data_IF_047188601531
#
_entry.id   IF_047188601531
#
_cell.length_a   1.000
_cell.length_b   1.000
_cell.length_c   1.000
_cell.angle_alpha   90.00
_cell.angle_beta   90.00
_cell.angle_gamma   90.00
#
_symmetry.space_group_name_H-M   'P 1'
#
loop_
_entity.id
_entity.type
_entity.pdbx_description
1 polymer ?
#
# COMPACT_ATOMS: atom_id res chain seq x y z
N UNK A 1 24.95 -13.75 17.78
CA UNK A 1 24.19 -13.90 17.05
C UNK A 1 23.88 -12.60 16.97
N UNK A 2 24.21 -11.70 15.70
CA UNK A 2 24.05 -10.40 15.35
C UNK A 2 22.45 -10.33 15.15
N UNK A 3 21.50 -9.79 15.66
CA UNK A 3 20.25 -9.25 15.56
C UNK A 3 20.09 -8.56 14.28
N UNK A 4 20.11 -9.16 13.15
CA UNK A 4 19.45 -8.09 11.38
C UNK A 4 18.76 -7.22 12.37
N UNK A 5 18.93 -5.82 11.85
CA UNK A 5 18.59 -4.73 12.07
C UNK A 5 17.34 -5.04 11.10
N UNK A 6 15.73 -5.02 11.65
CA UNK A 6 14.77 -5.25 10.38
C UNK A 6 14.69 -3.99 9.65
N UNK A 7 14.16 -4.26 8.44
CA UNK A 7 14.42 -3.59 7.31
C UNK A 7 13.73 -2.57 7.51
N UNK A 8 13.63 -1.15 7.18
CA UNK A 8 13.07 0.40 7.52
C UNK A 8 12.42 0.18 6.39
N UNK A 9 11.10 0.74 6.50
CA UNK A 9 10.44 1.65 5.23
C UNK A 9 10.13 2.87 5.04
N UNK A 10 11.32 3.09 4.32
CA UNK A 10 11.14 4.90 4.16
C UNK A 10 10.47 5.35 3.18
N UNK A 11 9.40 6.11 3.07
CA UNK A 11 8.77 6.63 2.35
C UNK A 11 9.30 7.17 0.32
N UNK A 12 10.35 7.80 0.83
CA UNK A 12 11.01 8.26 -0.05
C UNK A 12 11.53 7.53 -0.83
N UNK A 13 11.95 6.12 -0.30
CA UNK A 13 12.63 5.11 -0.77
C UNK A 13 11.50 4.17 -1.81
N UNK A 14 10.57 4.48 -1.61
CA UNK A 14 9.20 3.94 -2.04
C UNK A 14 8.87 4.55 -3.18
N UNK A 15 8.69 6.06 -2.98
CA UNK A 15 8.24 6.74 -3.64
C UNK A 15 9.38 6.70 -5.14
N UNK A 16 10.43 6.88 -4.31
CA UNK A 16 11.31 7.08 -5.99
C UNK A 16 11.59 5.71 -6.81
N UNK A 17 10.95 4.43 -6.38
CA UNK A 17 10.80 3.32 -7.11
C UNK A 17 10.06 3.95 -8.11
N UNK A 18 9.00 4.39 -8.40
CA UNK A 18 7.86 4.60 -9.65
C UNK A 18 7.43 6.25 -10.02
N UNK A 19 8.48 7.03 -9.44
CA UNK A 19 8.91 8.62 -9.38
C UNK A 19 10.12 9.42 -9.67
N UNK A 20 10.16 10.24 -10.60
CA UNK A 20 11.57 10.49 -10.52
C UNK A 20 11.66 12.06 -9.53
N UNK A 21 10.56 12.61 -9.66
CA UNK A 21 9.75 13.90 -8.48
C UNK A 21 8.70 12.86 -7.52
N UNK A 22 9.09 13.38 -6.37
CA UNK A 22 8.22 12.70 -5.29
C UNK A 22 6.93 13.76 -5.32
N UNK A 23 7.10 14.83 -5.67
CA UNK A 23 6.11 16.14 -5.96
C UNK A 23 4.84 15.06 -6.65
N UNK A 24 5.17 14.86 -8.07
CA UNK A 24 4.07 14.14 -9.13
C UNK A 24 3.42 12.92 -8.41
N UNK A 25 3.31 12.62 -7.39
CA UNK A 25 2.68 11.73 -6.35
C UNK A 25 1.86 12.59 -5.41
N UNK A 26 2.49 13.84 -4.72
CA UNK A 26 2.55 14.97 -3.94
C UNK A 26 3.08 15.29 -3.13
N UNK A 27 2.30 15.87 -1.79
CA UNK A 27 3.69 16.12 -0.60
C UNK A 27 3.12 15.05 0.56
N UNK A 28 4.34 15.20 1.52
CA UNK A 28 3.55 13.94 2.45
C UNK A 28 4.03 14.76 4.22
N UNK A 29 3.64 14.47 5.02
CA UNK A 29 4.03 15.18 6.16
C UNK A 29 3.44 13.96 7.31
N UNK A 30 4.85 13.58 8.22
CA UNK A 30 4.73 12.57 8.97
C UNK A 30 3.34 13.13 10.23
N UNK A 31 2.71 12.52 10.53
CA UNK A 31 1.96 12.73 11.93
C UNK A 31 1.27 11.31 12.23
N UNK A 32 1.86 12.15 13.64
CA UNK A 32 1.23 11.31 14.74
C UNK A 32 0.08 10.38 14.88
N UNK A 33 -0.18 9.07 15.30
CA UNK A 33 -1.51 8.78 14.97
C UNK A 33 -2.58 9.32 15.70
N UNK A 34 -2.12 9.92 16.87
CA UNK A 34 -3.12 10.87 17.62
C UNK A 34 -3.81 12.32 16.61
N UNK A 35 -2.74 12.50 16.35
CA UNK A 35 -3.39 13.76 15.27
C UNK A 35 -3.88 13.66 13.85
N UNK A 36 -4.13 12.32 13.96
CA UNK A 36 -4.80 11.98 12.22
C UNK A 36 -6.25 11.95 12.10
N UNK A 37 -7.07 12.28 11.47
CA UNK A 37 -8.52 12.52 11.74
C UNK A 37 -9.02 11.31 11.84
N UNK A 38 -10.12 11.23 12.79
CA UNK A 38 -10.73 10.16 13.35
C UNK A 38 -11.07 9.03 12.26
N UNK A 39 -11.92 9.41 11.14
CA UNK A 39 -12.04 8.32 10.27
C UNK A 39 -11.14 8.03 8.90
N UNK A 40 -9.49 8.54 9.27
CA UNK A 40 -8.70 8.05 8.24
C UNK A 40 -7.63 7.23 9.26
N UNK A 41 -7.86 7.25 11.11
CA UNK A 41 -7.07 6.84 11.85
C UNK A 41 -7.29 5.46 11.77
N UNK A 42 -8.47 4.84 12.03
CA UNK A 42 -9.12 3.58 12.14
C UNK A 42 -9.24 2.52 11.16
N UNK A 43 -8.45 3.71 10.00
CA UNK A 43 -8.28 2.63 9.01
C UNK A 43 -6.57 2.37 8.97
N UNK A 44 -5.98 3.74 9.07
CA UNK A 44 -4.37 3.71 9.03
C UNK A 44 -4.18 3.11 10.30
N UNK A 45 -4.51 3.52 11.22
CA UNK A 45 -3.67 3.04 12.79
C UNK A 45 -4.32 1.57 13.43
N UNK A 46 -3.71 0.06 12.13
CA UNK A 46 -3.65 -0.71 12.19
C UNK A 46 -2.96 -1.11 12.10
N UNK A 47 -2.93 -3.04 12.49
CA UNK A 47 -2.10 -3.75 12.20
C UNK A 47 -2.31 -5.26 11.30
N UNK A 48 -3.51 -4.65 10.45
CA UNK A 48 -3.89 -6.35 9.92
C UNK A 48 -3.52 -5.56 8.30
N UNK A 49 -3.78 -6.08 6.82
CA UNK A 49 -3.78 -6.05 5.91
C UNK A 49 -4.84 -4.50 5.49
N UNK A 50 -4.44 -4.15 5.10
CA UNK A 50 -5.08 -2.51 4.21
C UNK A 50 -6.22 -3.17 3.48
N UNK A 51 -6.15 -4.02 2.59
CA UNK A 51 -7.81 -4.54 1.74
C UNK A 51 -8.67 -5.19 3.01
N UNK A 52 -8.33 -5.49 3.62
CA UNK A 52 -9.39 -5.61 4.43
C UNK A 52 -10.24 -4.56 5.66
N UNK A 53 -9.11 -3.74 5.63
CA UNK A 53 -9.73 -2.46 6.25
C UNK A 53 -10.68 -1.35 5.56
N UNK A 54 -10.18 -1.71 4.09
CA UNK A 54 -10.58 -0.75 3.03
C UNK A 54 -12.09 -1.16 2.60
N UNK A 55 -12.01 -2.75 2.82
CA UNK A 55 -13.79 -3.48 2.58
C UNK A 55 -14.51 -3.29 3.84
N UNK A 56 -13.91 -3.10 4.99
CA UNK A 56 -14.83 -2.75 6.20
C UNK A 56 -15.54 -1.47 5.88
N UNK A 57 -14.12 -0.35 5.69
CA UNK A 57 -14.84 0.77 5.59
C UNK A 57 -15.66 0.79 5.16
N UNK A 58 -15.68 0.60 3.61
CA UNK A 58 -16.78 0.83 2.31
C UNK A 58 -18.02 -0.59 2.74
N UNK A 59 -17.96 -1.22 3.11
CA UNK A 59 -18.98 -2.15 3.60
C UNK A 59 -19.28 -2.84 1.83
N UNK A 60 -17.96 -3.43 0.77
CA UNK A 60 -18.11 -3.73 -0.39
C UNK A 60 -16.09 -4.05 -0.34
N UNK A 61 -16.46 -5.60 -1.13
CA UNK A 61 -15.38 -6.09 -1.70
C UNK A 61 -14.72 -4.92 -2.85
N UNK A 62 -13.40 -4.39 -2.69
CA UNK A 62 -12.41 -4.19 -3.96
C UNK A 62 -11.94 -4.73 -5.05
N UNK A 63 -11.64 -4.66 -6.32
CA UNK A 63 -10.61 -4.92 -7.37
C UNK A 63 -9.46 -4.33 -7.17
N UNK A 64 -8.23 -5.08 -7.42
CA UNK A 64 -7.07 -4.54 -7.84
C UNK A 64 -7.10 -3.97 -8.88
N UNK A 65 -6.50 -2.89 -9.38
CA UNK A 65 -5.89 -2.36 -10.54
C UNK A 65 -4.30 -2.13 -10.68
N UNK A 66 -3.73 -3.26 -11.25
CA UNK A 66 -2.06 -2.59 -11.48
C UNK A 66 -1.81 -1.68 -12.36
N UNK A 67 -1.31 -0.43 -11.56
CA UNK A 67 -0.57 0.77 -13.15
C UNK A 67 0.23 0.74 -13.87
N UNK A 68 1.48 0.00 -12.90
CA UNK A 68 2.72 -0.74 -12.97
C UNK A 68 2.90 -1.74 -12.03
N UNK A 69 3.82 -2.52 -13.33
CA UNK A 69 4.51 -3.29 -12.19
C UNK A 69 5.86 -3.85 -12.96
N UNK A 70 7.45 -4.27 -12.13
CA UNK A 70 8.20 -4.51 -12.54
C UNK A 70 8.80 -5.25 -11.47
N UNK A 71 9.76 -6.20 -12.38
CA UNK A 71 11.38 -7.01 -11.03
C UNK A 71 12.25 -6.25 -10.95
N UNK A 72 12.99 -5.93 -9.89
CA UNK A 72 14.55 -5.58 -9.92
C UNK A 72 15.00 -6.21 -9.18
N UNK A 73 15.81 -6.89 -9.52
CA UNK A 73 16.70 -8.58 -9.05
C UNK A 73 15.76 -8.96 -8.13
N UNK A 74 15.93 -9.25 -6.38
CA UNK A 74 14.73 -9.87 -5.74
C UNK A 74 13.82 -9.84 -5.35
N UNK A 75 13.33 -8.39 -5.85
CA UNK A 75 12.01 -7.42 -5.56
C UNK A 75 11.49 -7.34 -6.45
N UNK A 76 10.13 -8.06 -6.36
CA UNK A 76 8.71 -7.57 -7.77
C UNK A 76 8.26 -6.12 -7.17
N UNK A 77 8.06 -5.45 -7.55
CA UNK A 77 7.57 -3.84 -7.50
C UNK A 77 6.30 -3.89 -8.12
N UNK A 78 5.06 -2.96 -7.78
CA UNK A 78 4.00 -2.55 -8.01
C UNK A 78 3.21 -1.49 -7.62
N UNK A 79 2.95 -0.76 -8.35
CA UNK A 79 2.34 0.30 -8.50
C UNK A 79 0.16 -0.24 -8.82
N UNK A 80 -0.41 0.27 -7.89
CA UNK A 80 -1.99 0.20 -8.05
C UNK A 80 -3.14 0.97 -7.23
N UNK A 81 -4.16 0.72 -7.92
CA UNK A 81 -5.53 1.02 -7.15
C UNK A 81 -5.78 -0.21 -7.03
N UNK A 82 -6.81 0.42 -5.28
CA UNK A 82 -7.44 -0.12 -5.06
C UNK A 82 -9.38 -0.10 -5.49
N UNK A 83 -10.29 -0.46 -6.58
CA UNK A 83 -11.52 0.13 -6.73
C UNK A 83 -12.42 -0.43 -5.78
N UNK A 84 -13.91 0.09 -5.77
CA UNK A 84 -15.04 -1.00 -4.79
C UNK A 84 -15.89 -1.28 -5.66
N UNK A 85 -16.11 -2.48 -5.78
CA UNK A 85 -17.00 -3.28 -6.97
C UNK A 85 -18.15 -2.19 -6.41
N UNK A 86 -19.01 -1.51 -5.49
CA UNK A 86 -20.23 -1.19 -5.56
C UNK A 86 -20.40 0.15 -6.67
N UNK A 87 -18.80 0.88 -7.05
CA UNK A 87 -19.12 2.13 -7.62
C UNK A 87 -18.10 2.25 -8.72
N UNK A 88 -16.66 1.48 -8.36
CA UNK A 88 -15.56 2.10 -9.07
C UNK A 88 -14.74 2.92 -9.28
N UNK A 89 -15.57 3.84 -7.51
CA UNK A 89 -14.61 4.68 -6.96
C UNK A 89 -12.87 4.11 -6.36
N UNK A 90 -12.06 4.88 -6.61
CA UNK A 90 -10.88 4.33 -6.38
C UNK A 90 -10.46 5.12 -4.75
N UNK A 91 -9.93 4.28 -4.02
CA UNK A 91 -10.39 4.19 -1.85
C UNK A 91 -8.92 4.13 -1.95
N UNK A 92 -8.25 3.67 -3.05
CA UNK A 92 -6.53 3.63 -2.52
C UNK A 92 -5.68 3.77 -3.14
N UNK A 93 -4.46 4.36 -3.51
CA UNK A 93 -3.41 3.70 -4.58
C UNK A 93 -2.58 3.41 -3.34
N UNK A 94 -1.78 2.27 -4.16
CA UNK A 94 -0.62 1.55 -3.45
C UNK A 94 0.65 1.72 -3.98
N UNK A 95 1.95 1.78 -3.58
CA UNK A 95 3.51 1.36 -3.71
C UNK A 95 3.42 -0.35 -3.18
N UNK A 96 4.22 -1.38 -3.67
CA UNK A 96 4.84 -2.45 -3.21
C UNK A 96 5.90 -2.48 -3.60
N UNK A 97 6.67 -3.11 -2.63
CA UNK A 97 8.01 -3.42 -2.66
C UNK A 97 8.16 -5.24 -2.00
N UNK A 98 8.05 -5.79 -2.63
CA UNK A 98 8.14 -7.78 -2.20
C UNK A 98 9.44 -8.28 -2.19
N UNK A 99 9.98 -8.89 -1.78
CA UNK A 99 11.25 -10.01 -1.69
C UNK A 99 10.17 -11.06 -2.38
N UNK A 100 10.18 -11.89 -3.86
CA UNK A 100 9.63 -12.82 -4.67
C UNK A 100 9.73 -14.25 -4.18
N UNK A 101 11.47 -13.71 -3.75
CA UNK A 101 12.18 -15.37 -2.58
C UNK A 101 11.85 -15.34 -0.79
N UNK A 102 10.79 -14.74 -0.44
CA UNK A 102 10.74 -14.83 0.81
C UNK A 102 9.32 -15.33 0.67
N UNK A 103 8.61 -15.95 -0.69
CA UNK A 103 7.33 -16.64 -0.81
C UNK A 103 7.60 -18.17 -1.20
N UNK A 104 6.43 -19.08 -0.51
CA UNK A 104 6.19 -19.96 -1.69
C UNK A 104 5.83 -19.79 -2.91
N UNK A 105 6.47 -20.45 -3.62
CA UNK A 105 6.45 -20.92 -5.83
C UNK A 105 5.10 -20.48 -5.94
N UNK A 106 3.84 -21.80 -5.35
CA UNK A 106 2.47 -21.04 -5.35
C UNK A 106 1.72 -19.13 -5.07
N UNK A 107 2.00 -19.06 -4.05
CA UNK A 107 1.57 -17.75 -3.46
C UNK A 107 2.61 -16.65 -4.18
N UNK A 108 3.88 -16.81 -4.60
CA UNK A 108 4.41 -15.94 -5.53
C UNK A 108 3.54 -16.03 -6.83
N UNK A 109 3.58 -16.88 -7.79
CA UNK A 109 2.94 -16.82 -9.14
C UNK A 109 1.77 -16.27 -9.19
N UNK A 110 0.64 -16.59 -8.06
CA UNK A 110 -0.83 -15.65 -7.92
C UNK A 110 -0.46 -14.36 -7.15
N UNK A 111 0.60 -13.96 -7.20
CA UNK A 111 1.07 -12.34 -6.83
C UNK A 111 1.15 -12.01 -8.22
N UNK A 112 2.36 -12.41 -9.12
CA UNK A 112 2.34 -12.30 -10.25
C UNK A 112 1.34 -12.31 -11.09
N UNK A 113 0.50 -13.01 -11.36
CA UNK A 113 -0.39 -13.08 -11.71
C UNK A 113 -1.42 -12.05 -12.32
N UNK A 114 -1.21 -10.81 -10.72
CA UNK A 114 -1.64 -9.62 -10.80
C UNK A 114 -3.34 -9.62 -10.46
N UNK A 115 -4.34 -10.86 -10.88
CA UNK A 115 -5.67 -11.35 -10.53
C UNK A 115 -6.34 -10.38 -9.72
N UNK A 116 -5.95 -10.32 -8.18
CA UNK A 116 -6.78 -9.81 -6.86
C UNK A 116 -5.01 -9.27 -5.96
N UNK A 117 -5.66 -8.58 -5.04
CA UNK A 117 -4.96 -7.43 -4.18
C UNK A 117 -3.85 -8.47 -3.64
N UNK A 118 -2.80 -8.36 -2.97
CA UNK A 118 -1.73 -8.62 -2.43
C UNK A 118 -2.35 -9.31 -1.54
N UNK A 119 -3.15 -8.03 -0.32
CA UNK A 119 -3.61 -8.83 0.74
C UNK A 119 -4.49 -9.92 1.12
N UNK A 120 -5.63 -9.82 -0.35
CA UNK A 120 -6.14 -11.29 -0.25
C UNK A 120 -5.75 -12.63 -0.75
N UNK A 121 -4.56 -12.58 -1.50
CA UNK A 121 -3.61 -13.58 -2.31
C UNK A 121 -2.40 -14.36 -0.47
N UNK A 122 -2.49 -13.39 0.19
CA UNK A 122 -1.68 -13.60 1.55
C UNK A 122 -2.53 -14.23 2.57
N UNK A 123 -3.98 -14.03 2.59
CA UNK A 123 -4.67 -14.41 3.50
C UNK A 123 -5.38 -15.85 3.04
N UNK A 124 -5.77 -15.57 1.84
CA UNK A 124 -6.08 -17.26 1.33
C UNK A 124 -5.17 -18.18 1.40
N UNK A 125 -3.88 -17.64 1.27
CA UNK A 125 -2.80 -18.95 1.22
C UNK A 125 -2.49 -18.88 2.69
N UNK A 126 -3.07 -18.70 3.94
CA UNK A 126 -3.06 -18.89 5.28
C UNK A 126 -1.60 -18.05 5.78
N UNK A 127 -0.68 -17.42 4.79
CA UNK A 127 0.55 -17.23 5.34
C UNK A 127 0.08 -15.80 6.26
N UNK A 128 0.90 -16.58 7.94
CA UNK A 128 1.30 -15.86 8.66
C UNK A 128 1.90 -14.76 8.80
N UNK A 129 1.43 -13.51 8.49
CA UNK A 129 1.65 -12.00 8.80
C UNK A 129 1.41 -10.90 9.77
N UNK A 130 2.62 -10.50 10.56
CA UNK A 130 2.67 -9.44 11.44
C UNK A 130 2.70 -8.39 10.54
N UNK A 131 2.28 -6.93 10.04
CA UNK A 131 2.01 -5.87 10.04
C UNK A 131 2.69 -5.08 11.20
N UNK A 132 3.98 -4.54 10.23
CA UNK A 132 4.39 -3.71 11.03
C UNK A 132 3.87 -2.30 10.45
N UNK A 133 3.12 -1.50 11.39
CA UNK A 133 3.21 0.14 10.86
C UNK A 133 3.97 0.60 10.73
N UNK A 134 4.83 1.59 9.93
CA UNK A 134 5.96 2.05 9.97
C UNK A 134 5.65 3.88 10.14
N UNK A 135 4.48 4.48 9.64
CA UNK A 135 4.27 5.69 9.60
C UNK A 135 3.06 6.21 9.37
N UNK A 136 2.52 7.12 9.38
CA UNK A 136 1.25 8.31 9.01
C UNK A 136 1.59 9.34 7.98
N UNK A 137 1.09 9.47 7.12
CA UNK A 137 1.10 10.36 6.39
C UNK A 137 0.05 11.46 6.03
N UNK A 138 0.06 12.77 6.61
CA UNK A 138 -0.48 13.76 5.89
C UNK A 138 -0.04 13.68 4.44
N UNK A 139 -0.84 13.72 3.23
CA UNK A 139 -0.75 13.73 2.22
C UNK A 139 -1.69 14.66 1.36
N UNK A 140 -0.76 15.51 1.23
CA UNK A 140 -1.28 16.84 -0.06
C UNK A 140 -1.19 16.26 -1.80
N UNK A 141 -2.30 15.68 -2.67
CA UNK A 141 -2.74 15.72 -3.82
C UNK A 141 -1.45 16.11 -4.64
N UNK A 142 -0.68 15.30 -5.32
CA UNK A 142 0.66 16.05 -6.43
C UNK A 142 -0.47 15.61 -7.68
N UNK A 143 -0.29 16.19 -8.86
CA UNK A 143 -1.24 16.04 -10.32
C UNK A 143 -1.73 14.47 -10.35
N UNK A 144 -0.60 13.66 -9.95
CA UNK A 144 -1.21 12.16 -10.42
C UNK A 144 -1.81 11.73 -9.50
N UNK A 145 -1.87 11.48 -8.34
CA UNK A 145 -2.70 11.35 -7.00
C UNK A 145 -3.81 11.99 -7.11
N UNK A 146 -4.17 12.98 -7.51
CA UNK A 146 -4.75 13.80 -7.44
C UNK A 146 -6.17 13.56 -8.88
N UNK A 147 -5.35 13.14 -10.13
CA UNK A 147 -6.23 12.96 -11.45
C UNK A 147 -6.64 11.06 -10.68
N UNK A 148 -5.85 10.22 -9.88
CA UNK A 148 -6.44 9.02 -9.74
C UNK A 148 -7.40 8.83 -9.10
N UNK A 149 -7.33 10.00 -7.84
CA UNK A 149 -8.54 10.20 -6.93
C UNK A 149 -9.77 10.66 -7.46
N UNK A 150 -9.56 11.29 -8.94
CA UNK A 150 -10.71 12.18 -9.30
C UNK A 150 -10.81 13.55 -8.24
N UNK A 151 -9.69 14.18 -7.67
CA UNK A 151 -9.73 15.38 -6.65
C UNK A 151 -8.99 16.38 -7.31
N UNK A 152 -9.22 18.07 -6.79
CA UNK A 152 -8.60 18.62 -7.03
C UNK A 152 -6.94 18.55 -6.75
N UNK A 153 -6.22 18.97 -7.55
CA UNK A 153 -4.63 19.13 -6.71
C UNK A 153 -4.86 19.98 -5.36
N UNK A 154 -3.51 19.39 -4.65
CA UNK A 154 -3.78 19.44 -3.34
C UNK A 154 -5.24 19.38 -2.51
N UNK A 155 -5.29 18.78 -2.89
CA UNK A 155 -6.38 17.73 -1.82
C UNK A 155 -5.44 17.06 -0.73
N UNK A 156 -6.06 17.41 0.38
CA UNK A 156 -5.63 16.23 1.53
C UNK A 156 -6.41 15.12 2.25
N UNK A 157 -5.45 14.10 1.50
CA UNK A 157 -6.09 12.95 2.33
C UNK A 157 -4.61 12.53 3.02
N UNK A 158 -4.76 11.01 3.52
CA UNK A 158 -3.93 10.40 4.20
C UNK A 158 -3.56 8.81 3.78
N UNK A 159 -1.95 8.64 4.46
CA UNK A 159 -1.88 7.13 4.05
C UNK A 159 -0.70 6.90 5.04
N UNK A 160 -0.10 5.44 4.53
CA UNK A 160 0.62 4.85 5.78
C UNK A 160 1.45 4.05 5.12
N UNK A 161 2.97 3.84 5.51
CA UNK A 161 3.66 3.34 5.35
C UNK A 161 3.41 1.92 6.01
N UNK A 162 3.91 0.86 5.84
CA UNK A 162 3.93 -0.65 6.68
C UNK A 162 4.87 -1.56 6.03
N UNK A 163 5.35 -2.27 6.80
CA UNK A 163 6.38 -3.70 6.55
C UNK A 163 5.45 -4.70 6.99
N UNK A 164 5.26 -5.64 5.89
CA UNK A 164 4.83 -6.79 6.24
C UNK A 164 5.83 -8.01 6.20
N UNK A 165 6.08 -8.99 7.48
CA UNK A 165 6.61 -10.39 7.86
C UNK A 165 5.68 -11.27 6.78
N UNK A 166 7.18 -12.43 5.74
CA UNK A 166 5.42 -13.29 5.35
C UNK A 166 6.91 -14.35 5.92
N UNK A 167 6.47 -15.50 6.84
CA UNK A 167 6.85 -16.63 7.23
C UNK A 167 6.99 -17.78 5.97
#
# INVERSE_FOLDING_TARGET
MAKATPPTVELDELTALFYESQEDLGTFVAVPPETCPAPYRAILAHQSHMTVAVEKRHGCSVDVEVLEARTSGPHYLRKILLRRQSDQRVVQFGIVRLATLALQPQVRDEILAQRIPLGRVLIDHNVMRQVQLSGIWQVTCGPELAALFSCPQGHRCFGRTALIYCD
#
